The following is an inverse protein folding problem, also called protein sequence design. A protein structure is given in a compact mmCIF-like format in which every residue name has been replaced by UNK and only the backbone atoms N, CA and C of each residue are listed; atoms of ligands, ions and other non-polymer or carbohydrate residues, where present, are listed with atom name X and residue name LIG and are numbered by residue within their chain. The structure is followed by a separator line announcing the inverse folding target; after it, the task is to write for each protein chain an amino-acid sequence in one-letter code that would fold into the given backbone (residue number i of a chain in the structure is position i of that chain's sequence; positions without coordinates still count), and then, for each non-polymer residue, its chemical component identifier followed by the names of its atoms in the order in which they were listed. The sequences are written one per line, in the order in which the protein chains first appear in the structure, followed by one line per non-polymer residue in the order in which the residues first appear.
data_IF_865349362750
#
_entry.id   IF_865349362750
#
_cell.length_a   1.000
_cell.length_b   1.000
_cell.length_c   1.000
_cell.angle_alpha   90.00
_cell.angle_beta   90.00
_cell.angle_gamma   90.00
#
_symmetry.space_group_name_H-M   'P 1'
#
loop_
_entity.id
_entity.type
_entity.pdbx_description
1 polymer ?
#
# COMPACT_ATOMS: atom_id res chain seq x y z
N UNK A 1 5.62 13.78 -2.26
CA UNK A 1 6.59 13.37 -1.16
C UNK A 1 6.52 11.95 -1.40
N UNK A 2 7.95 11.46 -0.46
CA UNK A 2 8.30 10.11 -0.65
C UNK A 2 7.50 9.22 -0.03
N UNK A 3 7.27 7.71 -0.58
CA UNK A 3 6.56 6.48 -0.07
C UNK A 3 7.32 6.49 1.16
N UNK A 4 6.96 6.26 2.33
CA UNK A 4 7.18 5.26 3.86
C UNK A 4 7.49 3.93 3.92
N UNK A 5 8.12 3.82 4.70
CA UNK A 5 7.96 2.48 4.74
C UNK A 5 6.96 1.30 5.26
N UNK A 6 6.06 2.04 5.50
CA UNK A 6 4.23 1.09 5.93
C UNK A 6 3.97 0.94 4.10
N UNK A 7 3.82 2.04 2.98
CA UNK A 7 3.19 2.01 2.00
C UNK A 7 4.57 0.87 0.86
N UNK A 8 5.70 1.64 1.17
CA UNK A 8 6.36 -0.12 0.49
C UNK A 8 6.50 -1.32 0.77
N UNK A 9 6.24 -1.19 2.58
CA UNK A 9 5.88 -2.67 2.54
C UNK A 9 4.65 -2.97 2.35
N UNK A 10 3.82 -2.49 2.49
CA UNK A 10 2.48 -2.91 1.67
C UNK A 10 2.05 -3.38 0.51
N UNK A 11 3.21 -2.12 -0.56
CA UNK A 11 2.89 -2.42 -1.94
C UNK A 11 4.02 -3.85 -2.38
N UNK A 12 5.00 -4.57 -1.53
CA UNK A 12 5.99 -5.46 -1.85
C UNK A 12 5.15 -6.48 -1.50
N UNK A 13 4.08 -6.58 -0.35
CA UNK A 13 2.75 -7.38 -0.28
C UNK A 13 2.35 -7.37 -1.28
N UNK A 14 1.35 -6.83 -1.93
CA UNK A 14 0.40 -6.41 -2.82
C UNK A 14 0.71 -6.78 -4.58
N UNK A 15 2.08 -6.56 -4.61
CA UNK A 15 2.70 -6.93 -5.77
C UNK A 15 3.89 -8.38 -6.02
N UNK A 16 3.89 -8.74 -4.55
CA UNK A 16 4.70 -9.94 -4.94
C UNK A 16 5.31 -10.93 -6.10
N UNK A 17 3.86 -10.65 -6.82
CA UNK A 17 4.09 -11.64 -7.99
C UNK A 17 3.83 -10.97 -9.09
N UNK A 18 4.28 -9.76 -9.61
CA UNK A 18 4.10 -8.45 -10.43
C UNK A 18 5.47 -7.86 -10.65
N UNK A 19 6.52 -8.59 -11.07
CA UNK A 19 8.01 -8.26 -10.83
C UNK A 19 8.29 -7.01 -11.44
N UNK A 20 7.42 -6.69 -12.42
CA UNK A 20 7.58 -5.14 -13.40
C UNK A 20 6.75 -4.23 -12.25
N UNK A 21 6.00 -4.20 -11.60
CA UNK A 21 4.99 -3.29 -10.42
C UNK A 21 5.97 -2.92 -9.60
N UNK A 22 6.42 -4.14 -8.67
CA UNK A 22 7.31 -3.89 -7.62
C UNK A 22 8.72 -3.14 -8.19
N UNK A 23 9.62 -3.51 -9.29
CA UNK A 23 10.67 -2.89 -10.19
C UNK A 23 10.41 -0.98 -10.18
N UNK A 24 9.09 -1.02 -11.03
CA UNK A 24 9.12 0.58 -10.63
C UNK A 24 8.61 1.24 -9.72
N UNK A 25 8.19 0.74 -8.86
CA UNK A 25 8.14 0.86 -7.27
C UNK A 25 8.81 1.66 -6.88
N UNK A 26 10.30 0.50 -7.04
CA UNK A 26 11.42 0.52 -6.05
C UNK A 26 12.30 1.32 -6.96
N UNK A 27 12.07 1.45 -8.19
CA UNK A 27 13.22 2.73 -8.87
C UNK A 27 12.91 4.01 -8.64
N UNK A 28 12.94 4.26 -7.34
CA UNK A 28 13.26 6.04 -7.64
C UNK A 28 12.67 6.93 -7.93
N UNK A 29 11.41 6.84 -8.90
CA UNK A 29 10.21 7.34 -9.69
C UNK A 29 8.91 7.33 -8.99
N UNK A 30 8.54 6.77 -7.82
CA UNK A 30 7.07 6.89 -7.04
C UNK A 30 7.57 7.71 -6.27
N UNK A 31 6.17 8.54 -6.31
CA UNK A 31 5.38 9.45 -5.51
C UNK A 31 4.55 9.70 -5.25
N UNK A 32 4.31 10.03 -3.79
CA UNK A 32 2.95 10.06 -3.05
C UNK A 32 2.64 11.18 -3.53
N UNK A 33 1.63 11.85 -4.02
CA UNK A 33 0.31 13.28 -4.41
C UNK A 33 -0.57 13.37 -3.37
N UNK A 34 -0.72 12.41 -2.58
CA UNK A 34 -1.74 12.77 -1.22
C UNK A 34 -1.35 11.15 -0.47
N UNK A 35 -1.60 11.92 0.57
CA UNK A 35 -1.75 10.76 1.93
C UNK A 35 -2.60 11.71 2.65
N UNK A 36 -3.65 10.81 2.88
CA UNK A 36 -4.86 10.95 4.23
C UNK A 36 -4.89 9.99 5.13
N UNK A 37 -4.61 10.49 6.86
CA UNK A 37 -5.16 9.23 7.24
C UNK A 37 -6.75 9.41 7.95
N UNK A 38 -7.33 8.21 7.73
CA UNK A 38 -8.84 7.88 8.47
C UNK A 38 -8.92 7.50 9.39
N UNK A 39 -10.31 7.36 10.12
CA UNK A 39 -9.93 6.90 11.37
C UNK A 39 -9.55 5.04 11.51
N UNK A 40 -9.43 4.42 10.29
CA UNK A 40 -9.67 3.02 10.87
C UNK A 40 -7.92 2.83 9.38
N UNK A 41 -7.80 3.97 9.31
CA UNK A 41 -6.08 3.40 8.13
C UNK A 41 -5.43 4.94 7.93
N UNK A 42 -5.61 4.29 6.71
CA UNK A 42 -4.58 5.23 5.98
C UNK A 42 -5.43 5.83 4.23
N UNK A 43 -5.20 6.35 3.76
CA UNK A 43 -5.48 6.43 2.08
C UNK A 43 -4.02 7.45 1.75
N UNK A 44 -3.21 6.77 0.85
CA UNK A 44 -2.41 7.29 -0.64
C UNK A 44 -2.29 7.12 -1.87
N UNK A 45 -2.30 8.46 -2.50
CA UNK A 45 -1.61 8.30 -4.53
C UNK A 45 -0.52 8.67 -4.22
N UNK A 46 -0.01 7.66 -5.78
CA UNK A 46 0.91 7.37 -5.48
C UNK A 46 1.14 7.29 -7.00
N UNK A 47 1.82 8.40 -7.54
CA UNK A 47 2.21 9.02 -9.08
C UNK A 47 3.21 8.14 -9.15
N UNK A 48 3.25 7.21 -10.55
CA UNK A 48 4.48 6.11 -10.99
C UNK A 48 5.24 7.14 -12.39
N UNK A 49 6.51 7.08 -12.14
CA UNK A 49 7.21 7.80 -13.77
C UNK A 49 6.68 7.18 -14.74
N UNK A 50 6.58 6.11 -15.14
CA UNK A 50 5.83 5.26 -15.94
C UNK A 50 4.48 5.11 -16.05
N UNK A 51 4.16 4.76 -17.10
CA UNK A 51 2.39 4.45 -17.20
C UNK A 51 1.75 3.18 -16.90
N UNK A 52 1.01 2.74 -16.00
CA UNK A 52 0.70 1.29 -15.67
C UNK A 52 0.35 0.71 -16.32
N UNK A 53 -0.07 0.56 -17.64
CA UNK A 53 -0.26 0.59 -19.16
C UNK A 53 1.38 -0.64 -19.42
N UNK A 54 1.94 0.09 -19.23
CA UNK A 54 3.44 -0.13 -19.37
C UNK A 54 4.48 -1.36 -18.57
N UNK A 55 3.81 -0.92 -16.83
CA UNK A 55 3.96 -2.10 -16.21
C UNK A 55 3.39 -3.01 -16.10
N UNK A 56 2.13 -3.34 -16.90
CA UNK A 56 0.76 -4.49 -16.91
C UNK A 56 -0.43 -4.08 -16.66
N UNK A 57 -1.45 -4.88 -16.56
CA UNK A 57 -2.70 -5.11 -16.77
C UNK A 57 -2.89 -5.34 -15.02
N UNK A 58 -2.35 -4.07 -14.09
CA UNK A 58 -2.31 -4.50 -13.00
C UNK A 58 -3.89 -3.50 -12.20
N UNK A 59 -5.04 -4.78 -12.20
CA UNK A 59 -5.97 -4.74 -11.46
C UNK A 59 -6.08 -4.46 -9.80
N UNK A 60 -7.05 -3.96 -9.57
CA UNK A 60 -7.07 -3.88 -7.88
C UNK A 60 -6.93 -5.31 -7.15
N UNK A 61 -6.31 -5.05 -6.22
CA UNK A 61 -5.00 -6.43 -5.24
C UNK A 61 -5.38 -5.92 -4.10
N UNK A 62 -5.75 -7.00 -2.87
CA UNK A 62 -5.87 -7.07 -1.93
C UNK A 62 -4.83 -8.02 -0.67
N UNK A 63 -4.70 -7.69 0.20
CA UNK A 63 -3.40 -8.36 0.99
C UNK A 63 -4.17 -8.26 2.26
N UNK A 64 -4.71 -9.44 3.16
CA UNK A 64 -5.33 -9.55 4.55
C UNK A 64 -4.13 -9.63 5.39
N UNK A 65 -4.16 -9.01 6.84
CA UNK A 65 -3.58 -9.45 7.89
C UNK A 65 -4.04 -9.73 9.48
N UNK A 66 -3.20 -9.91 9.64
CA UNK A 66 -3.35 -9.95 11.19
C UNK A 66 -2.23 -9.67 12.36
N UNK A 67 -2.14 -8.52 13.14
CA UNK A 67 -1.23 -7.79 13.73
C UNK A 67 -0.85 -8.76 15.04
N UNK A 68 0.33 -8.53 15.51
CA UNK A 68 1.34 -9.63 16.37
C UNK A 68 0.99 -8.43 17.80
N UNK A 69 0.11 -8.01 18.06
CA UNK A 69 -0.58 -6.78 18.58
C UNK A 69 -1.07 -7.46 19.76
N UNK A 70 -1.06 -7.10 21.10
CA UNK A 70 -2.25 -7.09 22.17
C UNK A 70 -3.47 -6.89 22.06
N UNK A 71 -3.89 -6.57 21.38
CA UNK A 71 -4.86 -5.98 20.87
C UNK A 71 -5.55 -7.13 19.51
N UNK A 72 -5.16 -7.72 18.84
CA UNK A 72 -5.37 -8.77 17.50
C UNK A 72 -5.95 -7.94 16.70
N UNK A 73 -5.88 -6.68 16.02
CA UNK A 73 -6.26 -5.98 15.17
C UNK A 73 -5.91 -6.50 13.84
N UNK A 74 -6.76 -6.51 12.85
CA UNK A 74 -6.70 -7.07 12.16
C UNK A 74 -7.34 -6.22 10.42
N UNK A 75 -7.01 -6.46 9.50
CA UNK A 75 -7.46 -5.56 8.20
C UNK A 75 -6.56 -6.11 6.95
N UNK A 76 -6.49 -5.07 6.29
CA UNK A 76 -6.06 -5.59 4.86
C UNK A 76 -5.39 -3.95 4.22
N UNK A 77 -4.55 -4.26 3.22
CA UNK A 77 -4.28 -3.34 2.33
C UNK A 77 -4.64 -3.28 0.91
N UNK A 78 -4.89 -2.37 0.55
CA UNK A 78 -5.58 -2.73 -0.74
C UNK A 78 -4.75 -1.61 -2.10
N UNK A 79 -4.51 -1.53 -3.00
CA UNK A 79 -3.91 -1.01 -4.13
C UNK A 79 -5.31 -0.92 -5.63
N UNK A 80 -5.40 -0.41 -6.16
CA UNK A 80 -5.35 -0.28 -7.87
C UNK A 80 -5.40 1.05 -8.43
N UNK A 81 -5.32 0.62 -9.89
CA UNK A 81 -5.01 2.03 -10.68
C UNK A 81 -6.18 2.65 -10.75
N UNK A 82 -5.65 4.46 -10.72
CA UNK A 82 -6.50 5.29 -10.72
C UNK A 82 -6.32 6.48 -11.65
N UNK A 83 -6.44 5.96 -13.06
CA UNK A 83 -5.71 6.06 -14.16
C UNK A 83 -4.53 5.71 -14.65
N UNK A 84 -3.65 6.72 -15.59
CA UNK A 84 -2.48 6.44 -16.24
C UNK A 84 -1.78 5.86 -15.53
N UNK A 85 -0.72 6.50 -14.39
CA UNK A 85 -0.32 6.97 -13.81
C UNK A 85 0.29 6.67 -12.45
N UNK A 86 -0.89 6.55 -12.05
CA UNK A 86 -1.43 6.99 -10.62
C UNK A 86 -1.94 5.58 -9.98
N UNK A 87 -1.63 4.70 -8.88
CA UNK A 87 -1.96 4.09 -8.15
C UNK A 87 -2.45 4.47 -6.72
N UNK A 88 -3.72 3.82 -6.26
CA UNK A 88 -4.10 4.65 -5.10
C UNK A 88 -3.46 3.12 -3.96
N UNK A 89 -3.87 3.25 -2.99
CA UNK A 89 -3.25 2.24 -1.72
C UNK A 89 -4.10 3.21 -0.75
N UNK A 90 -4.67 1.90 -0.12
CA UNK A 90 -5.38 1.96 1.07
C UNK A 90 -4.81 1.29 2.54
N UNK A 91 -5.03 1.37 3.45
CA UNK A 91 -5.05 0.39 4.43
C UNK A 91 -6.84 0.85 5.15
N UNK A 92 -6.87 -0.93 5.60
CA UNK A 92 -7.94 -0.83 6.44
C UNK A 92 -7.97 -1.68 7.97
N UNK A 93 -7.97 -0.84 8.84
CA UNK A 93 -8.44 -2.04 9.97
C UNK A 93 -9.80 -2.47 10.14
N UNK A 94 -9.92 -3.40 9.55
CA UNK A 94 -11.64 -3.95 10.24
C UNK A 94 -11.72 -4.83 11.68
N UNK A 95 -10.94 -5.03 12.18
CA UNK A 95 -10.81 -5.39 13.34
C UNK A 95 -10.28 -5.11 14.72
N UNK A 96 -10.46 -4.58 15.71
CA UNK A 96 -9.95 -3.86 16.54
C UNK A 96 -9.35 -2.29 16.84
N UNK A 97 -8.58 -2.16 17.23
CA UNK A 97 -7.85 -0.69 16.98
C UNK A 97 -6.50 -0.66 16.53
N UNK A 98 -6.70 0.32 15.61
CA UNK A 98 -5.04 1.16 14.97
C UNK A 98 -4.26 1.00 15.87
N UNK A 99 -3.04 0.79 16.18
CA UNK A 99 -1.84 0.91 16.88
C UNK A 99 -1.54 2.35 16.67
N UNK A 100 -1.35 2.87 17.63
CA UNK A 100 -0.93 4.51 17.39
C UNK A 100 0.27 5.00 16.67
N UNK A 101 0.98 3.94 16.56
CA UNK A 101 2.41 3.57 15.81
C UNK A 101 2.32 2.14 15.23
N UNK A 102 2.06 2.41 13.43
CA UNK A 102 2.01 0.81 12.93
C UNK A 102 3.27 1.31 12.11
N UNK A 103 4.04 -0.42 12.24
CA UNK A 103 5.40 -0.62 11.21
C UNK A 103 5.14 -2.05 10.84
N UNK A 104 6.48 -1.90 10.00
CA UNK A 104 5.95 -3.56 9.36
C UNK A 104 6.44 -4.66 9.77
N UNK A 105 7.04 -4.47 11.61
CA UNK A 105 7.46 -5.62 12.35
C UNK A 105 5.55 -6.26 13.21
N UNK A 106 5.14 -5.25 13.19
CA UNK A 106 3.56 -5.51 13.76
C UNK A 106 3.01 -6.65 12.72
N UNK A 107 3.44 -6.95 11.84
CA UNK A 107 2.29 -7.79 10.56
C UNK A 107 2.70 -9.19 10.47
N UNK A 108 2.33 -10.35 10.96
CA UNK A 108 2.08 -11.78 11.03
C UNK A 108 2.64 -12.79 9.94
#
# INVERSE_FOLDING_TARGET
MQLNNLELFALDKLLHDHEIADQVLHDAGARVLERVETRDGFFAVIELQQRLRDVGELSEREWKFKLKSPRKAAGYFVCWPDGESTLCLEEVISQGRRPDVLTAELFA
#
